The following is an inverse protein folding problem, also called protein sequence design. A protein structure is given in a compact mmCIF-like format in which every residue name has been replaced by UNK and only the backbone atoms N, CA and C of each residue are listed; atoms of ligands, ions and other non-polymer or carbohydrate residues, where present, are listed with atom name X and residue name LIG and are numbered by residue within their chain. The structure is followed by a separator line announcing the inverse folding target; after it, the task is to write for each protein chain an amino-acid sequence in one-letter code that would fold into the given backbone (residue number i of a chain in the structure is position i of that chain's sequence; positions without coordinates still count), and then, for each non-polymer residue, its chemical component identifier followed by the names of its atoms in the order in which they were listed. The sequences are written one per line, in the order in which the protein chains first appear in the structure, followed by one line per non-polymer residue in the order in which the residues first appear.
data_IF_661072296290
#
_entry.id   IF_661072296290
#
_cell.length_a   1.000
_cell.length_b   1.000
_cell.length_c   1.000
_cell.angle_alpha   90.00
_cell.angle_beta   90.00
_cell.angle_gamma   90.00
#
_symmetry.space_group_name_H-M   'P 1'
#
loop_
_entity.id
_entity.type
_entity.pdbx_description
1 polymer ?
#
# COMPACT_ATOMS: atom_id res chain seq x y z
N UNK A 1 11.23 -67.14 -8.53
CA UNK A 1 10.35 -67.85 -9.46
C UNK A 1 9.91 -66.68 -10.16
N UNK A 2 10.43 -66.58 -11.16
CA UNK A 2 9.71 -65.62 -12.54
C UNK A 2 9.33 -66.23 -13.26
N UNK A 3 7.95 -66.37 -13.26
CA UNK A 3 7.48 -67.29 -14.34
C UNK A 3 7.05 -66.49 -15.26
N UNK A 4 7.51 -67.18 -16.75
CA UNK A 4 6.86 -66.13 -17.96
C UNK A 4 5.23 -65.69 -17.63
N UNK A 5 4.66 -66.28 -17.00
CA UNK A 5 3.21 -65.23 -17.18
C UNK A 5 2.74 -64.61 -16.07
N UNK A 6 3.79 -64.74 -14.70
CA UNK A 6 3.52 -63.71 -13.43
C UNK A 6 5.20 -62.95 -13.25
N UNK A 7 4.96 -62.00 -13.77
CA UNK A 7 6.46 -61.62 -13.72
C UNK A 7 6.26 -60.35 -12.36
N UNK A 8 6.62 -60.85 -11.31
CA UNK A 8 6.70 -59.86 -9.83
C UNK A 8 7.11 -58.48 -9.84
N UNK A 9 8.49 -58.51 -10.72
CA UNK A 9 9.15 -57.87 -10.50
C UNK A 9 8.35 -56.48 -11.31
N UNK A 10 7.86 -56.80 -12.66
CA UNK A 10 6.89 -55.88 -13.22
C UNK A 10 5.90 -55.24 -12.56
N UNK A 11 4.85 -55.94 -11.83
CA UNK A 11 3.91 -55.74 -11.17
C UNK A 11 4.07 -54.45 -9.69
N UNK A 12 5.13 -55.12 -9.12
CA UNK A 12 6.09 -54.26 -8.21
C UNK A 12 6.44 -52.88 -9.25
N UNK A 13 7.20 -52.76 -10.12
CA UNK A 13 7.42 -51.51 -10.60
C UNK A 13 6.37 -50.70 -11.44
N UNK A 14 5.07 -51.45 -11.86
CA UNK A 14 4.09 -50.99 -12.17
C UNK A 14 3.14 -50.45 -10.98
N UNK A 15 3.42 -50.53 -9.66
CA UNK A 15 2.77 -50.02 -8.59
C UNK A 15 3.31 -49.13 -8.13
N UNK A 16 4.61 -49.52 -8.34
CA UNK A 16 5.55 -47.92 -8.03
C UNK A 16 5.16 -46.84 -9.41
N UNK A 17 5.16 -47.21 -10.84
CA UNK A 17 5.02 -46.01 -11.35
C UNK A 17 3.48 -45.44 -11.33
N UNK A 18 2.77 -46.12 -10.93
CA UNK A 18 1.02 -45.55 -10.36
C UNK A 18 1.08 -44.72 -9.30
N UNK A 19 1.83 -44.88 -8.62
CA UNK A 19 2.35 -44.17 -7.50
C UNK A 19 2.96 -42.88 -7.69
N UNK A 20 3.98 -42.78 -8.49
CA UNK A 20 4.79 -41.78 -9.25
C UNK A 20 4.01 -40.70 -9.74
N UNK A 21 2.68 -41.85 -10.96
CA UNK A 21 1.87 -40.80 -11.82
C UNK A 21 1.14 -40.05 -10.97
N UNK A 22 0.49 -40.87 -9.80
CA UNK A 22 -0.81 -40.12 -8.77
C UNK A 22 0.65 -38.74 -8.13
N UNK A 23 1.13 -38.84 -7.56
CA UNK A 23 2.37 -37.98 -7.25
C UNK A 23 2.58 -36.78 -8.31
N UNK A 24 2.46 -36.69 -9.66
CA UNK A 24 2.95 -36.13 -10.61
C UNK A 24 1.94 -35.34 -10.66
N UNK A 25 0.81 -35.87 -10.49
CA UNK A 25 -0.52 -35.31 -11.01
C UNK A 25 -0.58 -34.34 -9.70
N UNK A 26 -0.73 -34.80 -8.58
CA UNK A 26 -0.95 -33.78 -7.15
C UNK A 26 0.15 -32.34 -7.59
N UNK A 27 1.45 -32.81 -8.16
CA UNK A 27 2.45 -31.91 -8.33
C UNK A 27 1.78 -30.68 -9.09
N UNK A 28 1.27 -31.54 -10.00
CA UNK A 28 1.20 -30.51 -11.54
C UNK A 28 0.01 -29.86 -10.83
N UNK A 29 -0.90 -29.94 -10.03
CA UNK A 29 -2.27 -29.44 -9.65
C UNK A 29 -1.50 -28.15 -8.82
N UNK A 30 -1.06 -28.50 -7.91
CA UNK A 30 -0.54 -27.58 -7.21
C UNK A 30 0.18 -26.23 -7.63
N UNK A 31 1.07 -27.21 -8.36
CA UNK A 31 2.43 -25.76 -9.65
C UNK A 31 1.11 -25.03 -10.80
N UNK A 32 -0.13 -25.69 -11.02
CA UNK A 32 -1.09 -24.90 -11.88
C UNK A 32 -1.79 -24.04 -11.10
N UNK A 33 -2.30 -24.17 -9.84
CA UNK A 33 -3.11 -23.57 -9.13
C UNK A 33 -2.53 -22.58 -8.48
N UNK A 34 -1.09 -22.82 -8.09
CA UNK A 34 0.14 -22.06 -7.00
C UNK A 34 -0.72 -22.53 -5.62
N UNK A 35 -1.22 -23.16 -4.84
CA UNK A 35 -1.59 -23.89 -3.92
C UNK A 35 -1.34 -25.10 -3.54
N UNK A 36 -0.60 -25.40 -2.41
CA UNK A 36 -0.43 -26.98 -1.82
C UNK A 36 -1.13 -27.56 -1.51
N UNK A 37 -2.64 -26.49 -1.54
CA UNK A 37 -3.52 -27.50 -1.10
C UNK A 37 -4.83 -27.24 -1.81
N UNK A 38 -5.54 -27.66 -2.61
CA UNK A 38 -6.67 -27.74 -3.54
C UNK A 38 -7.99 -27.74 -2.95
N UNK A 39 -8.22 -28.86 -2.21
CA UNK A 39 -9.34 -29.21 -1.82
C UNK A 39 -9.06 -29.36 0.19
N UNK A 40 -10.26 -28.52 0.59
CA UNK A 40 -10.55 -28.03 1.69
C UNK A 40 -10.77 -29.48 2.64
N UNK A 41 -10.93 -30.58 1.88
CA UNK A 41 -11.34 -31.99 2.34
C UNK A 41 -10.29 -32.37 3.33
N UNK A 42 -8.92 -31.81 3.33
CA UNK A 42 -7.12 -32.40 3.97
C UNK A 42 -7.32 -31.22 5.10
N UNK A 43 -8.82 -30.29 5.47
CA UNK A 43 -7.99 -29.50 6.63
C UNK A 43 -8.69 -28.30 6.29
N UNK A 44 -9.89 -28.10 6.65
CA UNK A 44 -10.53 -26.97 6.51
C UNK A 44 -9.88 -26.14 7.21
N UNK A 45 -9.33 -26.11 8.40
CA UNK A 45 -8.85 -25.54 9.52
C UNK A 45 -7.42 -24.85 8.55
N UNK A 46 -6.60 -25.36 7.82
CA UNK A 46 -5.59 -24.84 7.12
C UNK A 46 -5.99 -23.77 5.99
N UNK A 47 -7.23 -23.99 5.19
CA UNK A 47 -7.48 -23.22 4.16
C UNK A 47 -8.26 -21.50 5.11
N UNK A 48 -8.95 -22.06 6.42
CA UNK A 48 -9.59 -20.71 7.13
C UNK A 48 -7.91 -19.81 7.65
N UNK A 49 -7.34 -20.46 8.08
CA UNK A 49 -6.02 -19.54 8.27
C UNK A 49 -5.18 -19.38 7.52
N UNK A 50 -5.19 -19.65 5.89
CA UNK A 50 -4.20 -19.17 4.86
C UNK A 50 -5.51 -18.32 4.74
N UNK A 51 -6.76 -18.46 4.51
CA UNK A 51 -7.34 -16.91 4.01
C UNK A 51 -7.49 -16.03 4.64
N UNK A 52 -7.41 -16.24 6.03
CA UNK A 52 -7.56 -15.29 7.15
C UNK A 52 -5.87 -14.20 6.48
N UNK A 53 -5.01 -15.03 6.88
CA UNK A 53 -3.40 -14.71 6.75
C UNK A 53 -3.27 -13.76 5.34
N UNK A 54 -4.15 -14.48 4.14
CA UNK A 54 -4.31 -13.58 2.38
C UNK A 54 -5.34 -12.39 2.92
N UNK A 55 -6.49 -12.30 3.51
CA UNK A 55 -6.96 -11.06 3.84
C UNK A 55 -6.11 -10.17 4.73
N UNK A 56 -5.21 -10.66 5.81
CA UNK A 56 -4.48 -9.96 6.65
C UNK A 56 -3.22 -9.21 5.41
N UNK A 57 -2.82 -10.28 5.01
CA UNK A 57 -1.45 -9.29 3.53
C UNK A 57 -2.25 -8.16 3.19
N UNK A 58 -3.56 -8.60 2.23
CA UNK A 58 -4.31 -7.25 1.60
C UNK A 58 -4.48 -5.89 2.67
N UNK A 59 -4.61 -6.47 3.26
CA UNK A 59 -5.31 -5.21 5.14
C UNK A 59 -3.93 -4.54 5.20
N UNK A 60 -2.63 -5.17 5.46
CA UNK A 60 -1.71 -5.16 5.53
C UNK A 60 -1.42 -4.00 4.43
N UNK A 61 -1.11 -4.25 2.92
CA UNK A 61 -0.77 -3.61 2.29
C UNK A 61 -1.40 -2.14 1.95
N UNK A 62 -2.95 -2.50 2.01
CA UNK A 62 -4.08 -1.04 2.30
C UNK A 62 -3.23 -0.24 3.28
N UNK A 63 -3.11 -0.62 4.52
CA UNK A 63 -2.39 0.24 5.38
C UNK A 63 -1.08 0.71 5.24
N UNK A 64 -0.17 -0.30 4.07
CA UNK A 64 0.85 0.48 4.19
C UNK A 64 0.64 1.96 2.70
N UNK A 65 -0.31 1.85 1.91
CA UNK A 65 -0.55 2.82 0.93
C UNK A 65 -0.82 3.36 1.66
N UNK A 66 -2.07 3.29 2.56
CA UNK A 66 -2.38 4.92 4.00
C UNK A 66 -0.91 5.49 4.30
N UNK A 67 0.05 4.57 4.96
CA UNK A 67 1.35 5.61 5.33
C UNK A 67 2.15 6.23 4.52
N UNK A 68 2.32 5.31 3.25
CA UNK A 68 3.26 6.49 2.46
C UNK A 68 2.02 7.66 1.75
N UNK A 69 1.10 7.81 1.76
CA UNK A 69 -0.10 8.73 1.49
C UNK A 69 0.04 9.82 2.72
N UNK A 70 0.19 9.35 3.87
CA UNK A 70 0.24 9.90 5.28
C UNK A 70 2.09 10.70 5.77
N UNK A 71 2.76 10.20 4.94
CA UNK A 71 4.22 10.70 4.80
C UNK A 71 4.23 11.65 3.70
N UNK A 72 3.99 11.46 2.72
CA UNK A 72 3.72 12.46 1.90
C UNK A 72 2.89 13.48 2.24
N UNK A 73 1.64 13.90 3.52
CA UNK A 73 0.86 14.51 3.84
C UNK A 73 1.55 15.25 5.37
N UNK A 74 2.28 14.39 5.94
CA UNK A 74 3.79 15.18 6.74
C UNK A 74 4.22 16.01 6.46
N UNK A 75 4.96 15.60 5.06
CA UNK A 75 6.08 16.43 4.58
C UNK A 75 5.60 17.77 4.09
N UNK A 76 4.35 17.83 3.64
CA UNK A 76 3.43 18.64 3.11
C UNK A 76 3.02 19.77 4.31
N UNK A 77 2.73 19.35 5.35
CA UNK A 77 2.73 20.13 7.05
C UNK A 77 3.84 20.60 6.99
N UNK A 78 4.82 19.86 7.33
CA UNK A 78 6.05 20.56 7.49
C UNK A 78 6.59 21.47 6.80
N UNK A 79 6.16 21.39 4.98
CA UNK A 79 7.23 22.77 4.53
C UNK A 79 5.98 23.87 4.55
N UNK A 80 4.85 23.95 4.94
CA UNK A 80 3.88 24.98 5.56
C UNK A 80 3.97 25.27 6.90
N UNK A 81 4.54 24.67 8.21
CA UNK A 81 5.15 24.77 8.89
C UNK A 81 6.03 25.40 9.02
N UNK A 82 7.15 25.29 7.97
CA UNK A 82 8.51 26.22 7.44
C UNK A 82 7.92 27.55 7.54
N UNK A 83 7.23 27.82 6.09
CA UNK A 83 6.01 28.68 6.30
C UNK A 83 5.38 29.67 6.77
N UNK A 84 4.87 28.72 7.62
CA UNK A 84 4.45 30.07 9.21
C UNK A 84 5.38 30.24 9.78
N UNK A 85 6.44 29.97 10.16
CA UNK A 85 7.33 30.43 11.04
C UNK A 85 8.28 31.75 10.14
N UNK A 86 8.24 31.30 9.09
CA UNK A 86 8.90 32.47 8.23
C UNK A 86 7.65 33.91 8.48
N UNK A 87 6.64 33.45 7.95
CA UNK A 87 5.42 34.72 8.41
C UNK A 87 5.87 35.11 9.71
N UNK A 88 5.86 34.48 11.06
CA UNK A 88 5.62 34.61 12.21
C UNK A 88 7.54 35.76 12.53
N UNK A 89 8.28 35.42 11.51
CA UNK A 89 9.67 36.10 11.73
C UNK A 89 9.42 37.19 11.14
N UNK A 90 9.01 37.25 10.12
CA UNK A 90 8.63 38.68 9.30
C UNK A 90 6.97 39.65 9.86
N UNK A 91 6.37 39.02 10.75
CA UNK A 91 5.30 39.81 11.30
C UNK A 91 6.55 40.61 12.53
N UNK A 92 6.91 39.80 13.35
CA UNK A 92 8.15 40.60 14.64
C UNK A 92 8.79 41.28 14.29
N UNK A 93 9.40 41.35 12.32
CA UNK A 93 10.62 42.14 12.16
C UNK A 93 9.49 43.72 11.97
N UNK A 94 8.47 43.54 10.93
CA UNK A 94 7.18 44.45 10.89
C UNK A 94 6.96 45.12 12.24
N UNK A 95 6.81 44.33 13.63
CA UNK A 95 5.89 44.84 14.68
C UNK A 95 7.57 46.11 15.25
N UNK A 96 8.95 45.79 15.29
CA UNK A 96 9.43 45.97 16.01
C UNK A 96 9.90 47.24 14.85
N UNK A 97 9.82 47.02 13.64
CA UNK A 97 10.04 48.85 12.59
C UNK A 97 8.93 49.42 12.75
N UNK A 98 7.64 48.67 13.23
CA UNK A 98 6.32 50.30 13.70
C UNK A 98 6.63 50.44 15.21
N UNK A 99 7.15 50.16 16.00
CA UNK A 99 7.98 50.34 17.36
C UNK A 99 8.73 51.57 17.10
N UNK A 100 9.13 52.24 15.66
CA UNK A 100 9.91 53.26 15.61
C UNK A 100 9.34 54.65 15.18
N UNK A 101 9.86 55.88 15.79
CA UNK A 101 8.54 56.84 15.77
C UNK A 101 8.72 57.18 14.13
N UNK A 102 9.14 57.02 13.37
CA UNK A 102 9.60 57.67 11.67
C UNK A 102 9.41 56.76 10.63
N UNK A 103 8.43 56.04 11.14
CA UNK A 103 8.29 54.48 10.00
C UNK A 103 7.27 54.50 9.40
N UNK A 104 6.65 54.88 7.94
CA UNK A 104 5.27 54.47 7.57
C UNK A 104 5.07 53.46 7.60
N UNK A 105 3.59 53.29 8.30
CA UNK A 105 2.95 52.08 8.81
C UNK A 105 2.22 51.85 7.78
N UNK A 106 1.98 52.53 6.66
CA UNK A 106 1.17 51.90 5.97
C UNK A 106 2.26 50.55 4.79
N UNK A 107 3.60 51.17 4.57
CA UNK A 107 4.25 50.29 4.00
C UNK A 107 4.89 48.71 4.95
N UNK A 108 4.45 49.23 6.14
CA UNK A 108 4.47 47.90 6.92
C UNK A 108 3.11 46.85 6.88
N UNK A 109 2.01 48.02 6.94
CA UNK A 109 0.47 47.07 6.62
C UNK A 109 0.82 46.72 4.81
N UNK A 110 1.14 47.15 3.95
CA UNK A 110 1.46 46.23 2.57
C UNK A 110 2.07 45.09 2.83
N UNK A 111 3.45 45.57 4.11
CA UNK A 111 4.55 44.32 3.81
C UNK A 111 3.63 42.98 4.44
N UNK A 112 2.55 43.15 5.79
CA UNK A 112 2.06 42.36 6.45
C UNK A 112 0.91 41.22 5.28
N UNK A 113 0.22 42.44 4.86
CA UNK A 113 -0.52 41.92 3.84
C UNK A 113 0.02 40.82 2.25
N UNK A 114 0.98 41.20 1.80
CA UNK A 114 1.96 40.10 1.19
C UNK A 114 2.66 39.22 1.45
N UNK A 115 2.34 39.05 2.85
CA UNK A 115 3.14 37.56 3.49
C UNK A 115 1.96 36.92 3.90
N UNK A 116 0.79 36.88 4.22
CA UNK A 116 -0.29 36.79 4.44
C UNK A 116 -0.94 35.74 3.34
N UNK A 117 -0.58 36.38 2.31
CA UNK A 117 -0.92 36.08 0.73
C UNK A 117 -0.21 34.96 0.66
N UNK A 118 1.51 34.37 0.61
CA UNK A 118 1.76 33.37 0.41
C UNK A 118 1.67 32.17 1.22
N UNK A 119 0.69 32.42 2.42
CA UNK A 119 0.69 31.27 3.36
C UNK A 119 -0.99 31.30 3.33
N UNK A 120 -1.72 31.20 1.42
CA UNK A 120 -2.62 30.67 1.15
C UNK A 120 -1.62 29.17 0.64
N UNK A 121 -2.57 27.90 1.28
CA UNK A 121 -1.32 26.47 1.15
C UNK A 121 -2.40 26.99 -0.75
N UNK A 122 -1.08 26.83 -1.29
CA UNK A 122 -1.07 26.74 -3.55
C UNK A 122 -2.27 25.46 -3.45
N UNK A 123 -3.40 25.87 -3.68
CA UNK A 123 -4.60 24.99 -3.99
C UNK A 123 -4.05 23.50 -5.16
N UNK A 124 -2.60 23.86 -5.57
CA UNK A 124 -2.04 22.65 -6.24
C UNK A 124 -1.69 21.66 -5.73
N UNK A 125 -1.18 22.12 -4.46
CA UNK A 125 -1.19 20.77 -3.63
C UNK A 125 -2.16 19.58 -2.89
N UNK A 126 -3.19 20.40 -2.48
CA UNK A 126 -3.85 19.35 -1.94
C UNK A 126 -4.65 18.70 -3.30
N UNK A 127 -4.87 19.39 -4.56
CA UNK A 127 -5.30 18.70 -5.59
C UNK A 127 -4.10 17.37 -6.08
N UNK A 128 -2.97 17.16 -5.44
CA UNK A 128 -2.31 15.95 -5.89
C UNK A 128 -2.37 15.07 -5.37
N UNK A 129 -3.03 15.45 -3.55
CA UNK A 129 -2.90 14.22 -3.26
C UNK A 129 -4.49 13.36 -3.21
N UNK A 130 -5.32 14.12 -3.63
CA UNK A 130 -6.38 13.41 -4.17
C UNK A 130 -6.40 12.90 -5.91
N UNK A 131 -5.60 12.84 -6.63
CA UNK A 131 -5.51 12.67 -7.62
C UNK A 131 -4.19 11.09 -7.54
N UNK A 132 -3.85 10.91 -6.55
CA UNK A 132 -3.44 9.64 -5.84
C UNK A 132 -4.16 8.46 -5.75
N UNK A 133 -4.97 9.04 -4.53
CA UNK A 133 -6.46 8.12 -3.86
C UNK A 133 -7.54 7.62 -4.72
N UNK A 134 -7.68 8.82 -5.83
CA UNK A 134 -8.82 8.15 -6.54
C UNK A 134 -8.21 7.15 -8.03
N UNK A 135 -7.08 6.98 -8.23
CA UNK A 135 -6.51 6.19 -9.40
C UNK A 135 -6.33 4.73 -8.86
N UNK A 136 -6.16 4.65 -7.48
CA UNK A 136 -5.58 3.48 -6.83
C UNK A 136 -6.75 2.21 -6.61
N UNK A 137 -7.91 2.94 -6.35
CA UNK A 137 -8.81 1.59 -6.31
C UNK A 137 -9.11 0.92 -7.59
N UNK A 138 -8.80 -0.21 -7.67
CA UNK A 138 -8.77 -0.94 -9.18
C UNK A 138 -10.34 -1.33 -9.01
N UNK A 139 -10.91 -0.85 -10.44
CA UNK A 139 -11.89 -0.64 -10.64
C UNK A 139 -12.32 -2.49 -10.92
N UNK A 140 -12.27 -3.23 -10.39
CA UNK A 140 -12.51 -4.76 -10.35
C UNK A 140 -13.82 -5.77 -9.16
N UNK A 141 -14.24 -4.45 -8.90
CA UNK A 141 -15.82 -4.68 -7.32
C UNK A 141 -16.61 -4.96 -7.72
N UNK A 142 -16.96 -5.07 -8.88
CA UNK A 142 -18.38 -5.29 -9.71
C UNK A 142 -18.60 -6.45 -10.53
N UNK A 143 -18.36 -7.46 -10.27
CA UNK A 143 -18.65 -8.66 -11.05
C UNK A 143 -17.89 -9.57 -10.24
N UNK A 144 -18.99 -10.26 -9.60
CA UNK A 144 -18.88 -12.20 -8.80
C UNK A 144 -19.46 -11.93 -7.65
N UNK A 145 -21.02 -11.71 -7.96
CA UNK A 145 -21.66 -12.11 -7.38
C UNK A 145 -22.43 -13.49 -8.10
#
# INVERSE_FOLDING_TARGET
MTSILTNTSAATALQTLRTVSGALEKTRAETSSGFRVEAASDGVAYRSIATTMRSDSKALSAVHDAFGLTAANVDVAYTGMEGAVDLVSEFKAALVLAKEPSVDREKIDARLAGASAVFQPDAALSTNANRTGTRNRPASASGDA
#
